data_IF_168734111616
#
_entry.id   IF_168734111616
#
_cell.length_a   1.000
_cell.length_b   1.000
_cell.length_c   1.000
_cell.angle_alpha   90.00
_cell.angle_beta   90.00
_cell.angle_gamma   90.00
#
_symmetry.space_group_name_H-M   'P 1'
#
loop_
_entity.id
_entity.type
_entity.pdbx_description
1 polymer ?
#
# COMPACT_ATOMS: atom_id res chain seq x y z
N UNK A 1 -15.51 -23.89 -1.31
CA UNK A 1 -14.65 -23.74 -2.38
C UNK A 1 -13.43 -24.63 -2.36
N UNK A 2 -12.75 -24.89 -3.52
CA UNK A 2 -11.91 -25.98 -3.50
C UNK A 2 -10.63 -24.72 -3.61
N UNK A 3 -9.13 -24.76 -2.34
CA UNK A 3 -8.28 -23.88 -2.63
C UNK A 3 -6.86 -25.19 -2.27
N UNK A 4 -6.14 -24.49 -2.76
CA UNK A 4 -4.37 -24.86 -2.85
C UNK A 4 -3.92 -24.33 -2.21
N UNK A 5 -3.69 -25.19 -0.99
CA UNK A 5 -2.26 -24.37 0.27
C UNK A 5 -1.16 -23.89 -1.08
N UNK A 6 -0.49 -22.76 -0.10
CA UNK A 6 0.51 -21.98 -1.12
C UNK A 6 1.79 -23.25 0.11
N UNK A 7 1.49 -23.58 1.57
CA UNK A 7 2.91 -24.35 1.51
C UNK A 7 2.59 -25.92 1.65
N UNK A 8 1.47 -26.39 1.12
CA UNK A 8 2.13 -27.86 1.28
C UNK A 8 0.91 -28.41 -0.05
N UNK A 9 0.80 -27.66 -1.01
CA UNK A 9 0.31 -27.85 -1.98
C UNK A 9 -1.23 -28.49 -2.06
N UNK A 10 -1.34 -29.09 -0.89
CA UNK A 10 -2.60 -29.99 -0.45
C UNK A 10 -3.68 -29.03 -1.17
N UNK A 11 -4.96 -29.81 -1.93
CA UNK A 11 -5.87 -29.30 -2.97
C UNK A 11 -7.15 -29.46 -1.51
N UNK A 12 -8.02 -29.13 -1.29
CA UNK A 12 -9.37 -29.44 -0.08
C UNK A 12 -10.35 -28.30 -0.17
N UNK A 13 -11.48 -29.08 -0.25
CA UNK A 13 -13.12 -28.14 0.13
C UNK A 13 -13.03 -27.71 1.36
N UNK A 14 -13.17 -26.31 1.12
CA UNK A 14 -13.29 -25.78 2.45
C UNK A 14 -14.79 -24.93 2.04
N UNK A 15 -15.38 -24.45 3.71
CA UNK A 15 -16.78 -24.39 3.81
C UNK A 15 -16.32 -22.47 3.48
N UNK A 16 -17.23 -21.51 3.01
CA UNK A 16 -17.18 -20.29 2.45
C UNK A 16 -17.12 -19.41 3.62
N UNK A 17 -16.09 -18.94 4.07
CA UNK A 17 -15.78 -18.38 5.06
C UNK A 17 -17.08 -16.87 5.28
N UNK A 18 -17.64 -16.98 6.17
CA UNK A 18 -18.63 -15.44 6.78
C UNK A 18 -17.70 -14.10 6.81
N UNK A 19 -17.65 -14.03 5.44
CA UNK A 19 -17.52 -12.54 5.04
C UNK A 19 -16.14 -11.65 6.14
N UNK A 20 -15.43 -12.49 7.16
CA UNK A 20 -14.59 -11.64 8.09
C UNK A 20 -13.37 -12.54 8.45
N UNK A 21 -13.35 -13.91 8.50
CA UNK A 21 -12.32 -14.80 8.22
C UNK A 21 -11.53 -15.02 7.04
N UNK A 22 -10.51 -13.91 7.27
CA UNK A 22 -9.11 -13.35 6.39
C UNK A 22 -8.22 -15.24 5.68
N UNK A 23 -8.15 -15.95 7.14
CA UNK A 23 -7.51 -16.85 6.78
C UNK A 23 -7.73 -18.04 7.07
N UNK A 24 -7.42 -19.05 6.86
CA UNK A 24 -8.06 -20.63 6.24
C UNK A 24 -6.90 -20.99 6.62
N UNK A 25 -7.01 -22.21 7.78
CA UNK A 25 -6.31 -23.14 7.94
C UNK A 25 -6.02 -24.25 7.70
N UNK A 26 -5.17 -24.76 6.93
CA UNK A 26 -5.14 -25.88 6.04
C UNK A 26 -5.14 -27.34 6.82
N UNK A 27 -6.26 -28.30 6.39
CA UNK A 27 -6.47 -29.33 7.02
C UNK A 27 -5.60 -30.51 6.60
N UNK A 28 -3.99 -30.02 5.50
CA UNK A 28 -3.14 -31.14 5.40
C UNK A 28 -1.75 -30.54 6.52
N UNK A 29 -1.67 -29.59 6.37
CA UNK A 29 -0.25 -28.84 7.03
C UNK A 29 -0.38 -28.13 8.30
N UNK A 30 -1.68 -28.21 8.46
CA UNK A 30 -2.08 -27.30 10.00
C UNK A 30 -1.94 -25.44 10.27
N UNK A 31 -1.25 -25.03 8.65
CA UNK A 31 -0.96 -23.71 8.37
C UNK A 31 -1.61 -22.52 8.09
N UNK A 32 -1.84 -21.89 8.82
CA UNK A 32 -2.59 -20.60 8.35
C UNK A 32 -2.37 -20.10 7.15
N UNK A 33 -3.35 -19.64 6.61
CA UNK A 33 -2.84 -18.71 5.15
C UNK A 33 -3.85 -18.16 4.62
N UNK A 34 -3.84 -17.02 3.70
CA UNK A 34 -5.12 -16.28 3.22
C UNK A 34 -6.01 -16.70 2.59
N UNK A 35 -7.30 -16.68 1.95
CA UNK A 35 -7.74 -17.41 1.14
C UNK A 35 -7.61 -16.33 -0.41
N UNK A 36 -7.29 -14.76 -0.27
CA UNK A 36 -6.68 -14.24 -1.30
C UNK A 36 -5.25 -14.83 -1.65
N UNK A 37 -4.60 -15.29 -1.01
CA UNK A 37 -3.02 -15.69 -1.88
C UNK A 37 -3.45 -17.24 -1.73
N UNK A 38 -4.52 -18.00 -2.23
CA UNK A 38 -5.23 -19.45 -2.48
C UNK A 38 -5.60 -18.68 -3.78
N UNK A 39 -5.16 -19.36 -5.35
CA UNK A 39 -5.90 -19.45 -6.26
C UNK A 39 -7.18 -20.26 -6.09
N UNK A 40 -8.77 -19.29 -6.29
CA UNK A 40 -9.43 -20.12 -6.34
C UNK A 40 -9.63 -21.18 -7.66
N UNK A 41 -9.44 -22.14 -7.36
CA UNK A 41 -10.22 -23.34 -8.82
C UNK A 41 -11.15 -23.54 -9.53
N UNK A 42 -11.52 -22.13 -9.99
CA UNK A 42 -13.00 -22.36 -10.42
C UNK A 42 -12.62 -22.84 -11.98
N UNK A 43 -13.50 -23.53 -12.47
CA UNK A 43 -13.57 -24.65 -13.33
C UNK A 43 -13.69 -23.28 -14.78
N UNK A 44 -12.85 -24.04 -15.63
CA UNK A 44 -12.83 -23.13 -17.17
C UNK A 44 -11.88 -21.80 -17.38
N UNK A 45 -11.05 -22.21 -18.16
CA UNK A 45 -10.50 -21.21 -19.09
C UNK A 45 -9.23 -21.64 -19.86
N UNK A 46 -9.73 -22.85 -20.87
CA UNK A 46 -9.36 -22.58 -21.76
C UNK A 46 -9.15 -21.91 -22.87
N UNK A 47 -7.87 -21.26 -23.17
CA UNK A 47 -6.70 -20.84 -24.34
C UNK A 47 -6.31 -19.50 -24.19
N UNK A 48 -5.14 -19.29 -24.82
CA UNK A 48 -4.54 -18.80 -25.04
C UNK A 48 -4.59 -16.72 -25.05
N UNK A 49 -3.68 -16.17 -24.79
CA UNK A 49 -3.10 -15.05 -25.03
C UNK A 49 -3.61 -13.93 -23.71
N UNK A 50 -4.30 -14.32 -22.68
CA UNK A 50 -4.18 -13.37 -21.45
C UNK A 50 -2.72 -13.08 -20.93
N UNK A 51 -2.21 -14.43 -20.40
CA UNK A 51 -0.58 -13.96 -19.51
C UNK A 51 -0.14 -13.12 -20.36
N UNK A 52 0.29 -13.00 -21.63
CA UNK A 52 1.04 -11.53 -21.75
C UNK A 52 0.58 -10.45 -22.15
N UNK A 53 -1.03 -10.16 -22.07
CA UNK A 53 -1.71 -8.97 -22.05
C UNK A 53 -1.65 -8.73 -20.76
N UNK A 54 -1.96 -9.43 -19.99
CA UNK A 54 -1.95 -8.94 -18.21
C UNK A 54 -0.36 -8.39 -18.03
N UNK A 55 0.81 -9.43 -18.29
CA UNK A 55 2.41 -9.10 -18.20
C UNK A 55 2.65 -7.30 -18.36
N UNK A 56 1.35 -7.57 -20.13
CA UNK A 56 1.76 -6.13 -20.39
C UNK A 56 1.28 -4.65 -19.89
N UNK A 57 0.00 -5.13 -19.21
CA UNK A 57 -0.74 -4.32 -18.60
C UNK A 57 0.28 -3.97 -17.24
N UNK A 58 0.53 -5.17 -16.85
CA UNK A 58 1.68 -4.86 -15.22
C UNK A 58 3.02 -3.93 -15.45
N UNK A 59 3.38 -4.38 -16.95
CA UNK A 59 4.70 -3.36 -17.32
C UNK A 59 4.14 -2.12 -17.69
N UNK A 60 3.43 -2.02 -18.22
CA UNK A 60 3.03 -0.50 -18.45
C UNK A 60 2.58 0.60 -17.12
N UNK A 61 1.62 -0.39 -16.46
CA UNK A 61 1.65 0.04 -15.20
C UNK A 61 2.86 0.25 -14.14
N UNK A 62 3.55 -0.43 -13.85
CA UNK A 62 5.05 -0.61 -13.49
C UNK A 62 5.79 0.17 -13.78
N UNK A 63 5.85 0.75 -15.21
CA UNK A 63 6.27 2.04 -15.58
C UNK A 63 6.17 3.40 -14.87
N UNK A 64 4.74 3.63 -14.15
CA UNK A 64 4.20 4.96 -13.46
C UNK A 64 4.28 4.65 -11.92
N UNK A 65 4.09 3.10 -11.15
CA UNK A 65 4.37 3.06 -10.08
C UNK A 65 5.34 3.50 -8.65
N UNK A 66 5.11 4.93 -8.55
CA UNK A 66 5.75 5.19 -7.35
C UNK A 66 6.41 4.33 -6.58
N UNK A 67 7.51 4.15 -6.08
CA UNK A 67 8.15 3.08 -5.32
C UNK A 67 7.33 3.36 -4.10
N UNK A 68 6.93 2.30 -3.58
CA UNK A 68 5.81 2.21 -2.11
C UNK A 68 6.59 3.08 -1.16
N UNK A 69 7.99 2.78 -1.15
CA UNK A 69 8.75 3.11 0.20
C UNK A 69 8.73 4.35 0.27
N UNK A 70 8.90 5.22 -1.07
CA UNK A 70 8.86 6.54 -1.30
C UNK A 70 7.32 7.12 -0.71
N UNK A 71 6.53 6.84 -1.06
CA UNK A 71 4.73 6.99 -0.82
C UNK A 71 5.02 6.60 0.53
N UNK A 72 5.27 5.57 1.35
CA UNK A 72 5.52 5.99 3.19
C UNK A 72 5.91 6.78 3.75
N UNK A 73 7.28 7.20 2.73
CA UNK A 73 8.30 8.07 3.68
C UNK A 73 7.66 9.50 3.65
N UNK A 74 6.91 9.69 2.28
CA UNK A 74 6.09 11.45 1.75
C UNK A 74 5.11 11.44 2.95
N UNK A 75 4.26 10.30 3.01
CA UNK A 75 3.56 10.28 4.30
C UNK A 75 3.75 10.25 5.94
N UNK A 76 4.74 10.06 6.29
CA UNK A 76 5.46 9.70 7.41
C UNK A 76 5.99 10.89 7.45
N UNK A 77 6.64 12.16 6.51
CA UNK A 77 7.23 13.10 6.46
C UNK A 77 6.02 14.22 7.03
N UNK A 78 4.55 13.90 6.18
CA UNK A 78 3.87 14.97 6.45
C UNK A 78 2.95 14.89 7.76
N UNK A 79 2.89 13.70 8.15
CA UNK A 79 2.36 13.62 9.57
C UNK A 79 3.79 13.81 10.55
N UNK A 80 4.56 13.78 10.84
CA UNK A 80 5.36 13.93 11.42
C UNK A 80 5.79 15.59 11.51
N UNK A 81 5.68 16.24 10.47
CA UNK A 81 5.54 17.83 10.47
C UNK A 81 4.74 18.75 11.05
N UNK A 82 2.91 17.71 10.78
CA UNK A 82 2.24 18.58 11.48
C UNK A 82 1.86 18.52 13.14
N UNK A 83 2.95 16.93 13.55
CA UNK A 83 3.21 17.32 15.58
C UNK A 83 4.29 18.23 15.74
N UNK A 84 5.09 18.57 14.86
CA UNK A 84 6.13 19.82 14.81
C UNK A 84 4.80 21.15 14.78
N UNK A 85 4.31 21.13 13.96
CA UNK A 85 4.18 22.54 13.97
C UNK A 85 2.82 22.31 15.17
N UNK A 86 2.26 21.96 15.65
CA UNK A 86 1.63 21.52 17.08
C UNK A 86 2.29 22.18 18.60
N UNK A 87 3.24 21.60 17.96
CA UNK A 87 4.22 21.57 19.27
C UNK A 87 4.69 23.24 19.24
N UNK A 88 4.67 24.19 17.85
CA UNK A 88 5.51 25.36 18.16
C UNK A 88 7.24 24.96 17.01
N UNK A 89 7.43 23.92 17.26
CA UNK A 89 8.98 23.13 16.56
C UNK A 89 8.72 23.63 14.74
N UNK A 90 8.94 25.05 14.39
CA UNK A 90 8.15 25.30 13.15
C UNK A 90 9.88 25.04 12.48
N UNK A 91 10.56 25.11 12.88
CA UNK A 91 11.99 24.42 11.93
C UNK A 91 11.98 23.52 11.66
N UNK A 92 11.67 22.75 12.66
CA UNK A 92 11.71 20.51 12.54
C UNK A 92 10.35 20.80 11.57
N UNK A 93 9.38 21.36 11.53
CA UNK A 93 8.05 21.24 10.34
C UNK A 93 8.57 21.54 9.06
N UNK A 94 9.33 22.22 8.63
CA UNK A 94 9.55 23.60 7.67
C UNK A 94 10.83 22.17 6.91
N UNK A 95 11.48 21.59 7.44
CA UNK A 95 12.30 20.83 7.35
C UNK A 95 11.99 19.39 7.00
N UNK A 96 10.87 19.12 7.58
CA UNK A 96 10.21 17.30 7.34
C UNK A 96 9.50 17.69 5.81
N UNK A 97 8.77 18.86 5.83
CA UNK A 97 7.82 19.42 4.75
C UNK A 97 8.62 19.85 3.26
N UNK A 98 9.80 20.38 3.50
CA UNK A 98 11.06 20.85 2.59
C UNK A 98 11.32 19.08 1.87
N UNK A 99 11.62 18.08 2.82
CA UNK A 99 12.01 16.69 2.26
C UNK A 99 10.83 15.71 1.84
N UNK A 100 9.12 16.01 2.15
CA UNK A 100 8.25 15.94 1.48
C UNK A 100 8.35 16.32 0.03
N UNK A 101 8.77 17.44 -0.09
CA UNK A 101 8.24 17.94 -1.33
C UNK A 101 9.42 17.63 -2.51
N UNK A 102 10.91 17.27 -1.81
CA UNK A 102 11.56 16.70 -2.72
C UNK A 102 11.37 15.40 -3.73
N UNK A 103 10.57 14.88 -3.00
CA UNK A 103 9.78 13.26 -2.73
C UNK A 103 8.95 13.50 -4.36
N UNK A 104 7.88 14.65 -3.70
CA UNK A 104 6.46 15.01 -4.45
C UNK A 104 6.34 16.26 -4.84
N UNK A 105 7.06 16.97 -5.74
CA UNK A 105 6.55 18.51 -5.77
C UNK A 105 5.30 19.00 -6.06
N UNK A 106 4.35 18.27 -6.15
CA UNK A 106 3.26 18.39 -6.74
C UNK A 106 2.18 17.95 -5.54
N UNK A 107 2.49 18.89 -4.50
CA UNK A 107 1.43 18.93 -2.77
C UNK A 107 1.35 20.38 -2.56
N UNK A 108 0.11 20.90 -3.00
CA UNK A 108 -0.36 22.24 -3.23
C UNK A 108 -0.75 22.60 -1.19
N UNK A 109 -1.17 21.39 -0.47
CA UNK A 109 -1.56 21.82 0.83
C UNK A 109 0.07 21.40 1.51
N UNK A 110 1.18 21.44 1.29
CA UNK A 110 2.33 21.46 1.80
C UNK A 110 3.16 22.81 1.56
N UNK A 111 2.81 23.35 0.23
CA UNK A 111 2.87 24.99 0.27
C UNK A 111 2.53 25.95 1.27
N UNK A 112 0.66 25.55 1.47
CA UNK A 112 -0.28 26.21 2.14
C UNK A 112 0.55 26.08 3.63
N UNK A 113 0.54 24.90 4.27
CA UNK A 113 1.31 24.89 5.28
C UNK A 113 2.65 25.35 5.59
N UNK A 114 3.83 25.46 4.81
CA UNK A 114 4.69 26.24 4.75
C UNK A 114 4.60 27.67 4.64
N UNK A 115 3.63 28.39 4.08
CA UNK A 115 3.21 29.91 3.99
C UNK A 115 2.75 30.18 5.42
N UNK A 116 1.92 29.08 6.12
CA UNK A 116 1.38 29.62 7.26
C UNK A 116 2.44 29.03 8.12
N UNK A 117 3.23 28.47 8.31
CA UNK A 117 4.30 28.54 9.32
C UNK A 117 5.53 29.77 9.06
N UNK A 118 5.40 30.32 7.82
CA UNK A 118 5.68 31.12 7.79
C UNK A 118 5.58 32.87 8.33
N UNK A 119 3.99 32.29 8.08
CA UNK A 119 3.52 33.68 8.94
C UNK A 119 3.35 33.76 10.59
N UNK A 120 3.40 32.30 11.19
CA UNK A 120 3.09 32.04 12.75
C UNK A 120 5.17 32.12 13.33
N UNK A 121 5.94 31.88 12.43
CA UNK A 121 7.16 32.09 12.74
C UNK A 121 7.85 33.89 12.78
N UNK A 122 7.07 34.64 11.66
CA UNK A 122 7.50 36.12 11.91
C UNK A 122 6.46 36.58 12.72
N UNK A 123 5.61 36.31 13.49
CA UNK A 123 4.74 37.19 14.32
C UNK A 123 5.08 36.75 15.91
N UNK A 124 6.40 37.16 15.71
CA UNK A 124 7.13 36.76 17.10
C UNK A 124 8.25 37.89 16.80
#
# INVERSE_FOLDING_TARGET
>A
MRFKCPHCQAVKDYEEPEYREIYIRCKGCGREFRAAESSPLTASASGTDTGEAVRRLFKQTAGRAEDPVKRTQVARLNAEAAIHIKRGDYERAVAGLRESLKQKPDQPHIERLLRKISHMRGSA
#
